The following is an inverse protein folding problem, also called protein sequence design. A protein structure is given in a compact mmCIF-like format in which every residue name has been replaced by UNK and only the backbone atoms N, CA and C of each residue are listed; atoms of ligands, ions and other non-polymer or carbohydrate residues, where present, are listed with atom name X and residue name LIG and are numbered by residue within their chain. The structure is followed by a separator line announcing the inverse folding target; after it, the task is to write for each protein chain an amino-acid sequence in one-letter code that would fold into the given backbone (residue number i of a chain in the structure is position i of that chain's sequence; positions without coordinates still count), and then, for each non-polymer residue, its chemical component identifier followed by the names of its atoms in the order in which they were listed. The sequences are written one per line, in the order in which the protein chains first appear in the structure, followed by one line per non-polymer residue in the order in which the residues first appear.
data_IF_258619940453
#
_entry.id   IF_258619940453
#
_cell.length_a   1.000
_cell.length_b   1.000
_cell.length_c   1.000
_cell.angle_alpha   90.00
_cell.angle_beta   90.00
_cell.angle_gamma   90.00
#
_symmetry.space_group_name_H-M   'P 1'
#
loop_
_entity.id
_entity.type
_entity.pdbx_description
1 polymer ?
#
# COMPACT_ATOMS: atom_id res chain seq x y z
N UNK A 1 -14.91 -21.29 8.47
CA UNK A 1 -14.59 -21.26 6.70
C UNK A 1 -13.02 -20.67 6.63
N UNK A 2 -12.43 -21.66 6.32
CA UNK A 2 -10.91 -21.22 5.81
C UNK A 2 -11.29 -20.68 4.13
N UNK A 3 -10.88 -19.12 3.82
CA UNK A 3 -10.84 -18.77 2.74
C UNK A 3 -8.62 -19.14 2.25
N UNK A 4 -9.46 -20.03 1.34
CA UNK A 4 -7.88 -20.05 0.41
C UNK A 4 -7.08 -19.03 0.41
N UNK A 5 -5.68 -19.02 0.15
CA UNK A 5 -4.54 -17.95 -0.08
C UNK A 5 -5.33 -17.24 -1.89
N UNK A 6 -5.62 -16.39 -2.11
CA UNK A 6 -5.57 -15.81 -3.52
C UNK A 6 -4.90 -15.65 -4.02
N UNK A 7 -4.56 -16.53 -5.01
CA UNK A 7 -3.64 -16.59 -6.28
C UNK A 7 -3.62 -14.58 -6.68
N UNK A 8 -2.44 -14.05 -6.50
CA UNK A 8 -2.23 -13.19 -6.77
C UNK A 8 -2.63 -12.30 -7.68
N UNK A 9 -4.23 -11.56 -7.40
CA UNK A 9 -4.73 -10.87 -8.82
C UNK A 9 -4.11 -10.22 -9.07
N UNK A 10 -3.98 -9.40 -10.49
CA UNK A 10 -3.07 -7.99 -10.69
C UNK A 10 -4.34 -7.21 -10.02
N UNK A 11 -3.50 -6.40 -9.71
CA UNK A 11 -4.49 -4.97 -8.84
C UNK A 11 -5.20 -4.22 -10.46
N UNK A 12 -4.35 -4.31 -11.08
CA UNK A 12 -5.75 -3.62 -11.84
C UNK A 12 -5.51 -4.61 -13.56
N UNK A 13 -5.94 -4.96 -13.92
CA UNK A 13 -6.14 -5.59 -15.38
C UNK A 13 -5.59 -4.48 -16.75
N UNK A 14 -5.85 -3.21 -16.44
CA UNK A 14 -5.72 -2.63 -17.30
C UNK A 14 -3.66 -1.50 -17.60
N UNK A 15 -3.98 -1.40 -16.64
CA UNK A 15 -2.32 -0.88 -16.34
C UNK A 15 -1.31 -1.82 -15.39
N UNK A 16 -0.21 -2.38 -16.30
CA UNK A 16 1.09 -2.78 -15.89
C UNK A 16 1.92 -2.29 -14.85
N UNK A 17 1.59 -3.33 -13.78
CA UNK A 17 2.33 -2.62 -12.40
C UNK A 17 4.36 -2.73 -12.91
N UNK A 18 4.51 -1.77 -12.35
CA UNK A 18 6.05 -1.72 -12.62
C UNK A 18 6.77 -0.89 -11.13
N UNK A 19 7.38 -1.49 -10.72
CA UNK A 19 8.41 -0.46 -9.58
C UNK A 19 8.72 0.56 -9.45
N UNK A 20 9.67 1.08 -11.42
CA UNK A 20 9.87 2.44 -11.55
C UNK A 20 8.57 3.19 -11.59
N UNK A 21 7.14 3.19 -12.01
CA UNK A 21 6.40 4.34 -11.32
C UNK A 21 6.23 4.38 -10.04
N UNK A 22 6.54 3.55 -9.28
CA UNK A 22 6.35 3.58 -7.44
C UNK A 22 7.75 4.44 -7.01
N UNK A 23 7.26 5.92 -6.58
CA UNK A 23 8.31 6.55 -5.95
C UNK A 23 8.77 5.81 -4.10
N UNK A 24 9.71 5.76 -3.66
CA UNK A 24 10.02 5.15 -2.64
C UNK A 24 11.56 5.56 -2.31
N UNK A 25 11.90 5.41 -1.14
CA UNK A 25 12.92 6.03 -0.21
C UNK A 25 14.52 5.17 -0.53
N UNK A 26 14.10 3.73 -0.81
CA UNK A 26 14.52 2.70 -0.88
C UNK A 26 14.62 2.18 -2.56
N UNK A 27 15.98 1.44 -3.18
CA UNK A 27 15.39 0.61 -3.85
C UNK A 27 14.47 -0.25 -3.87
N UNK A 28 13.13 -0.74 -4.53
CA UNK A 28 12.42 -1.60 -4.37
C UNK A 28 13.00 -3.23 -5.04
N UNK A 29 13.91 -2.85 -6.22
CA UNK A 29 14.56 -4.01 -6.75
C UNK A 29 15.46 -4.65 -5.72
N UNK A 30 16.15 -3.82 -5.46
CA UNK A 30 17.45 -4.30 -4.18
C UNK A 30 16.38 -5.43 -3.05
N UNK A 31 15.32 -4.63 -2.53
CA UNK A 31 14.61 -4.93 -1.41
C UNK A 31 14.18 -6.53 -1.72
N UNK A 32 13.45 -6.43 -3.08
CA UNK A 32 13.15 -7.84 -3.60
C UNK A 32 14.33 -8.59 -3.67
N UNK A 33 15.87 -7.88 -4.31
CA UNK A 33 16.53 -9.18 -4.41
C UNK A 33 17.33 -9.90 -3.23
N UNK A 34 16.83 -9.19 -2.11
CA UNK A 34 17.46 -9.09 -0.53
C UNK A 34 16.32 -10.11 -0.36
N UNK A 35 14.52 -10.17 -0.40
CA UNK A 35 14.33 -11.28 0.02
C UNK A 35 14.28 -12.87 -0.52
N UNK A 36 14.94 -12.26 -2.10
CA UNK A 36 14.78 -13.41 -3.03
C UNK A 36 16.01 -14.39 -2.08
N UNK A 37 17.42 -13.65 -1.65
CA UNK A 37 18.32 -14.29 -1.04
C UNK A 37 17.97 -15.06 0.43
N UNK A 38 17.27 -14.37 1.24
CA UNK A 38 16.70 -14.66 2.29
C UNK A 38 15.30 -14.17 2.58
N UNK A 39 14.27 -15.39 2.03
CA UNK A 39 13.13 -15.25 2.04
C UNK A 39 12.17 -15.10 3.52
N UNK A 40 12.64 -14.31 4.52
CA UNK A 40 12.17 -13.90 6.19
C UNK A 40 13.02 -12.99 6.56
N UNK A 41 11.78 -12.06 7.02
CA UNK A 41 12.10 -10.74 7.43
C UNK A 41 10.56 -9.95 7.76
N UNK A 42 10.98 -8.87 7.94
CA UNK A 42 9.58 -7.91 8.55
C UNK A 42 9.67 -6.42 8.10
N UNK A 43 8.80 -5.82 7.03
CA UNK A 43 9.03 -4.83 6.47
C UNK A 43 7.86 -3.77 6.43
N UNK A 44 8.10 -2.74 7.00
CA UNK A 44 6.98 -1.26 7.18
C UNK A 44 6.35 -0.82 6.26
N UNK A 45 6.03 -0.61 5.34
CA UNK A 45 5.41 0.20 3.67
C UNK A 45 4.57 1.36 4.67
N UNK A 46 5.00 3.09 4.39
CA UNK A 46 4.92 3.87 4.86
C UNK A 46 4.00 5.13 3.80
N UNK A 47 3.43 5.48 4.01
CA UNK A 47 3.15 7.24 3.16
C UNK A 47 1.83 7.45 2.78
N UNK A 48 1.49 8.68 1.70
CA UNK A 48 0.00 8.37 1.19
C UNK A 48 -0.60 7.13 0.95
N UNK A 49 -2.03 7.19 1.32
CA UNK A 49 -2.88 6.77 0.16
C UNK A 49 -2.57 7.30 -1.26
N UNK A 50 -3.05 5.24 -2.07
CA UNK A 50 -2.44 5.17 -3.62
C UNK A 50 -1.11 5.16 -4.12
N UNK A 51 -0.17 5.28 -3.54
CA UNK A 51 1.49 5.19 -3.48
C UNK A 51 2.03 3.81 -3.82
N UNK A 52 0.89 2.83 -3.77
CA UNK A 52 1.11 1.21 -4.47
C UNK A 52 1.84 0.46 -2.86
N UNK A 53 2.23 0.57 -1.88
CA UNK A 53 2.72 -0.10 -1.16
C UNK A 53 1.64 -1.45 -0.52
N UNK A 54 0.28 -1.76 -1.01
CA UNK A 54 -0.14 -2.62 -0.93
C UNK A 54 0.37 -3.58 -2.42
N UNK A 55 0.47 -2.79 -3.76
CA UNK A 55 1.00 -3.70 -4.88
C UNK A 55 2.10 -3.99 -4.18
N UNK A 56 3.21 -3.23 -4.23
CA UNK A 56 4.23 -3.77 -3.73
C UNK A 56 4.29 -5.19 -3.27
N UNK A 57 3.62 -5.36 -2.01
CA UNK A 57 3.18 -6.09 -1.18
C UNK A 57 2.97 -7.66 -2.08
N UNK A 58 1.90 -7.38 -3.07
CA UNK A 58 1.54 -7.94 -4.17
C UNK A 58 2.88 -8.72 -5.40
N UNK A 59 3.68 -7.97 -5.42
CA UNK A 59 4.88 -8.28 -5.85
C UNK A 59 5.59 -8.77 -5.75
N UNK A 60 5.98 -8.02 -4.30
CA UNK A 60 6.98 -9.31 -3.52
C UNK A 60 6.86 -10.88 -3.23
N UNK A 61 5.21 -10.64 -3.17
CA UNK A 61 5.28 -12.45 -2.94
C UNK A 61 5.03 -12.92 -4.44
N UNK A 62 4.51 -12.44 -5.61
CA UNK A 62 5.04 -13.07 -6.69
C UNK A 62 6.03 -12.98 -7.09
N UNK A 63 7.03 -12.46 -7.03
CA UNK A 63 8.78 -12.29 -6.89
C UNK A 63 9.41 -13.52 -6.49
N UNK A 64 9.27 -13.64 -5.28
CA UNK A 64 9.44 -14.98 -4.58
C UNK A 64 8.89 -16.24 -4.68
N UNK A 65 7.50 -16.14 -5.85
CA UNK A 65 6.91 -17.63 -6.27
C UNK A 65 5.95 -18.29 -4.55
N UNK A 66 5.51 -17.06 -3.69
CA UNK A 66 4.84 -17.14 -2.96
C UNK A 66 3.37 -16.97 -3.04
N UNK A 67 2.77 -17.98 -1.95
CA UNK A 67 1.09 -17.58 -1.81
C UNK A 67 1.20 -15.91 -0.91
N UNK A 68 0.27 -15.22 -1.58
CA UNK A 68 0.19 -13.77 -0.46
C UNK A 68 -1.60 -13.87 0.47
N UNK A 69 -1.17 -14.23 1.35
CA UNK A 69 -1.78 -13.55 2.47
C UNK A 69 -2.18 -12.49 3.34
N UNK A 70 -3.16 -11.99 2.78
CA UNK A 70 -3.61 -10.69 3.11
C UNK A 70 -4.36 -10.13 4.06
N UNK A 71 -4.68 -9.58 5.09
CA UNK A 71 -5.26 -9.46 5.92
C UNK A 71 -5.70 -7.78 6.32
N UNK A 72 -6.51 -6.99 6.20
CA UNK A 72 -7.17 -6.05 6.90
C UNK A 72 -7.00 -5.92 8.14
N UNK A 73 -6.55 -4.68 8.91
CA UNK A 73 -6.66 -4.55 10.35
C UNK A 73 -8.31 -4.49 10.55
N UNK A 74 -8.80 -4.40 10.21
CA UNK A 74 -10.28 -4.56 9.97
C UNK A 74 -10.95 -5.89 10.70
N UNK A 75 -10.30 -6.95 9.69
CA UNK A 75 -10.66 -8.51 9.45
C UNK A 75 -10.48 -8.71 10.79
N UNK A 76 -9.65 -8.50 11.34
CA UNK A 76 -9.00 -9.16 12.56
C UNK A 76 -9.65 -8.62 14.29
N UNK A 77 -10.03 -7.44 13.98
CA UNK A 77 -11.09 -6.91 14.79
C UNK A 77 -12.33 -8.04 15.18
N UNK A 78 -12.60 -7.99 16.62
CA UNK A 78 -13.59 -8.30 17.57
C UNK A 78 -14.31 -7.84 18.72
N UNK A 79 -15.65 -8.03 19.21
CA UNK A 79 -16.52 -7.61 19.64
C UNK A 79 -16.10 -8.05 21.53
N UNK A 80 -15.52 -9.46 21.34
CA UNK A 80 -14.98 -10.18 21.91
C UNK A 80 -13.94 -10.36 22.47
N UNK A 81 -13.61 -10.25 23.74
CA UNK A 81 -12.43 -10.04 24.66
C UNK A 81 -11.55 -11.22 24.32
N UNK A 82 -10.43 -11.39 23.75
CA UNK A 82 -9.73 -12.82 23.54
C UNK A 82 -9.63 -13.21 22.46
N UNK A 83 -10.74 -12.28 21.38
CA UNK A 83 -10.78 -13.38 20.05
C UNK A 83 -10.14 -12.81 18.79
N UNK A 84 -9.50 -11.56 19.55
CA UNK A 84 -8.40 -10.45 18.61
C UNK A 84 -7.20 -11.21 18.50
N UNK A 85 -6.46 -11.59 19.39
CA UNK A 85 -5.75 -12.32 19.91
C UNK A 85 -5.18 -13.56 19.16
N UNK A 86 -6.68 -14.76 19.34
CA UNK A 86 -6.89 -15.72 18.80
C UNK A 86 -6.84 -15.17 16.83
N UNK A 87 -7.29 -14.43 17.00
CA UNK A 87 -7.09 -14.08 15.21
C UNK A 87 -5.75 -13.74 14.39
N UNK A 88 -5.15 -13.33 15.48
CA UNK A 88 -3.74 -12.54 15.01
C UNK A 88 -3.15 -13.85 15.18
N UNK A 89 -3.30 -14.86 15.84
CA UNK A 89 -2.19 -15.95 16.04
C UNK A 89 -2.54 -17.07 14.64
N UNK A 90 -4.15 -16.87 14.95
CA UNK A 90 -4.54 -18.08 13.51
C UNK A 90 -3.87 -17.76 11.99
N UNK A 91 -3.48 -16.27 11.84
CA UNK A 91 -3.24 -15.41 10.94
C UNK A 91 -2.01 -16.04 10.94
N UNK A 92 -0.85 -15.86 11.31
CA UNK A 92 0.39 -15.86 11.64
C UNK A 92 0.64 -17.62 11.32
N UNK A 93 0.36 -18.54 11.73
CA UNK A 93 -0.26 -20.06 11.76
C UNK A 93 -0.39 -19.92 10.47
N UNK A 94 -1.64 -20.04 9.77
CA UNK A 94 -1.53 -20.05 8.54
C UNK A 94 -0.59 -19.28 7.21
N UNK A 95 -0.54 -18.11 7.80
CA UNK A 95 0.84 -17.65 6.52
C UNK A 95 1.48 -19.05 6.93
N UNK A 96 2.64 -19.41 8.13
CA UNK A 96 3.63 -20.40 8.28
C UNK A 96 3.43 -21.44 7.50
N UNK A 97 2.05 -22.11 7.35
CA UNK A 97 1.71 -23.54 7.11
C UNK A 97 1.60 -23.56 5.87
N UNK A 98 1.29 -22.11 5.39
CA UNK A 98 0.89 -21.90 3.49
C UNK A 98 2.46 -21.81 2.84
N UNK A 99 3.24 -21.34 3.83
CA UNK A 99 4.29 -20.92 3.32
C UNK A 99 4.56 -19.35 2.46
N UNK A 100 3.28 -18.39 3.08
CA UNK A 100 2.89 -17.18 2.52
C UNK A 100 3.81 -16.13 2.75
N UNK A 101 3.49 -15.22 2.15
CA UNK A 101 4.20 -13.99 2.47
C UNK A 101 2.78 -13.32 3.18
N UNK A 102 2.72 -12.76 3.93
CA UNK A 102 2.16 -12.24 5.18
C UNK A 102 1.58 -10.73 5.31
N UNK A 103 0.33 -9.86 3.72
CA UNK A 103 0.64 -8.77 4.02
C UNK A 103 -0.34 -8.48 5.26
N UNK A 104 -0.54 -7.14 6.55
CA UNK A 104 -1.17 -6.90 7.17
C UNK A 104 -1.33 -5.46 6.70
N UNK A 105 -2.69 -5.29 5.77
CA UNK A 105 -2.86 -4.05 4.99
C UNK A 105 -3.51 -2.62 6.30
N UNK A 106 -3.43 -1.28 6.28
CA UNK A 106 -4.04 -0.91 7.67
C UNK A 106 -3.71 -0.68 8.37
N UNK A 107 -1.92 -1.00 8.79
CA UNK A 107 -1.57 -1.79 10.32
C UNK A 107 -1.69 -0.76 11.48
N UNK A 108 -1.89 0.71 10.76
CA UNK A 108 -2.03 2.11 11.76
C UNK A 108 -3.21 1.70 12.76
N UNK A 109 -3.82 0.65 12.37
CA UNK A 109 -5.15 0.81 13.83
C UNK A 109 -4.70 -0.16 14.56
N UNK A 110 -3.58 -1.45 14.47
CA UNK A 110 -2.94 -2.19 15.36
C UNK A 110 -1.62 -1.76 16.18
N UNK A 111 -0.93 -0.88 15.63
CA UNK A 111 0.46 -0.10 16.01
C UNK A 111 0.62 1.03 16.29
N UNK A 112 -0.87 1.84 16.94
CA UNK A 112 -0.90 2.95 17.76
C UNK A 112 -0.18 3.28 18.95
N UNK A 113 0.71 4.44 18.85
CA UNK A 113 1.39 4.34 20.55
C UNK A 113 0.15 4.92 21.85
N UNK A 114 1.11 3.71 22.33
CA UNK A 114 0.16 3.33 23.79
C UNK A 114 -0.38 4.66 24.30
N UNK A 115 0.60 5.74 24.41
CA UNK A 115 0.53 6.96 25.40
C UNK A 115 -0.84 7.24 25.54
N UNK A 116 -1.61 7.38 24.44
CA UNK A 116 -3.07 7.78 24.46
C UNK A 116 -3.86 6.78 24.47
N UNK A 117 -3.84 5.47 24.83
CA UNK A 117 -4.63 3.82 24.86
C UNK A 117 -5.51 4.38 26.16
N UNK A 118 -6.92 4.40 26.00
CA UNK A 118 -7.98 4.65 26.82
C UNK A 118 -8.27 3.13 27.82
N UNK A 119 -7.45 2.29 26.76
CA UNK A 119 -7.69 0.83 27.85
C UNK A 119 -7.04 -0.23 27.30
N UNK A 120 -6.81 -0.83 28.63
CA UNK A 120 -5.89 -1.80 29.02
C UNK A 120 -5.99 -3.57 27.63
N UNK A 121 -7.12 -3.34 27.26
CA UNK A 121 -6.80 -4.39 26.34
C UNK A 121 -6.58 -3.83 24.56
N UNK A 122 -6.39 -3.09 24.68
CA UNK A 122 -5.92 -2.00 22.88
C UNK A 122 -4.33 -2.59 23.51
N UNK A 123 -3.69 -2.29 24.99
CA UNK A 123 -2.00 -2.79 24.90
C UNK A 123 -1.84 -3.97 24.50
N UNK A 124 -2.48 -5.30 25.32
CA UNK A 124 -2.86 -6.66 24.73
C UNK A 124 -2.56 -7.02 23.70
N UNK A 125 -3.24 -6.43 22.61
CA UNK A 125 -3.57 -6.70 20.98
C UNK A 125 -2.39 -5.60 20.74
N UNK A 126 -1.78 -5.46 20.95
CA UNK A 126 -0.34 -4.70 19.84
C UNK A 126 0.61 -5.74 20.66
N UNK A 127 0.90 -6.31 22.08
CA UNK A 127 1.38 -6.80 22.88
C UNK A 127 1.85 -8.47 21.85
N UNK A 128 0.64 -8.57 21.67
CA UNK A 128 0.20 -9.87 21.12
C UNK A 128 1.02 -10.16 19.45
N UNK A 129 0.68 -9.52 18.90
CA UNK A 129 0.99 -8.81 17.38
C UNK A 129 2.13 -8.47 17.50
N UNK A 130 3.17 -8.06 17.97
CA UNK A 130 4.49 -8.16 18.26
C UNK A 130 5.22 -9.44 18.90
N UNK A 131 4.74 -10.18 19.62
CA UNK A 131 4.97 -11.52 19.55
C UNK A 131 4.90 -12.16 18.39
N UNK A 132 3.50 -12.48 18.03
CA UNK A 132 3.87 -12.88 16.83
C UNK A 132 4.67 -12.92 15.75
N UNK A 133 4.73 -11.39 15.40
CA UNK A 133 5.98 -10.42 14.49
C UNK A 133 7.32 -11.23 14.56
N UNK A 134 7.56 -11.36 15.87
CA UNK A 134 8.75 -11.86 16.14
C UNK A 134 9.00 -13.42 16.43
N UNK A 135 7.60 -13.53 16.46
CA UNK A 135 8.21 -15.35 16.19
C UNK A 135 8.17 -15.81 14.65
N UNK A 136 7.21 -15.00 13.74
CA UNK A 136 7.35 -15.15 12.95
C UNK A 136 8.43 -15.37 11.94
N UNK A 137 9.14 -16.66 10.95
CA UNK A 137 9.98 -17.11 10.25
C UNK A 137 9.93 -16.82 8.49
N UNK A 138 8.74 -16.30 8.37
CA UNK A 138 8.26 -15.85 6.96
C UNK A 138 8.58 -14.37 6.43
N UNK A 139 8.16 -14.08 5.61
CA UNK A 139 7.94 -12.44 4.86
C UNK A 139 6.86 -11.83 5.19
N UNK A 140 6.73 -10.83 6.51
CA UNK A 140 6.19 -10.15 7.04
C UNK A 140 5.69 -8.81 6.51
N UNK A 141 4.73 -8.49 6.19
CA UNK A 141 4.74 -6.78 5.45
C UNK A 141 3.79 -6.31 6.05
N UNK A 142 3.91 -5.17 7.07
CA UNK A 142 2.51 -3.98 6.89
C UNK A 142 3.03 -3.14 6.54
N UNK A 143 1.91 -2.70 6.33
CA UNK A 143 1.50 -1.23 5.18
C UNK A 143 0.65 -0.28 6.15
N UNK A 144 0.79 1.11 5.99
CA UNK A 144 0.47 1.89 6.60
C UNK A 144 0.43 3.43 6.39
N UNK A 145 -0.70 4.21 6.41
CA UNK A 145 -0.88 5.83 6.02
C UNK A 145 -0.17 6.66 7.11
N UNK A 146 0.11 6.30 8.10
CA UNK A 146 0.14 6.97 9.44
C UNK A 146 1.33 6.25 10.31
N UNK A 147 2.76 6.94 9.59
CA UNK A 147 3.60 6.07 10.52
C UNK A 147 3.79 6.86 12.09
N UNK A 148 3.82 8.37 11.83
CA UNK A 148 4.15 9.08 12.51
C UNK A 148 2.68 8.66 14.30
N UNK A 149 2.38 8.08 14.31
CA UNK A 149 1.05 7.48 14.85
C UNK A 149 1.56 5.31 15.56
N UNK A 150 2.59 5.54 15.20
CA UNK A 150 2.67 4.12 15.48
C UNK A 150 3.74 4.11 16.50
N UNK A 151 3.15 2.92 17.39
CA UNK A 151 4.08 2.68 18.50
C UNK A 151 5.55 2.26 18.27
N UNK A 152 6.74 3.43 18.86
CA UNK A 152 8.11 3.41 18.70
C UNK A 152 8.43 1.83 19.05
N UNK A 153 8.29 1.43 20.03
CA UNK A 153 8.54 -0.63 20.04
C UNK A 153 8.25 -1.18 18.89
N UNK A 154 6.90 -1.08 18.24
CA UNK A 154 6.29 -1.59 16.99
C UNK A 154 7.70 -1.21 15.94
N UNK A 155 7.66 -0.39 15.85
CA UNK A 155 8.48 0.36 14.93
C UNK A 155 10.21 -0.18 14.49
N UNK A 156 10.18 -0.46 16.00
CA UNK A 156 11.93 -1.06 16.41
C UNK A 156 11.80 -2.49 15.75
N UNK A 157 11.16 -3.33 15.71
CA UNK A 157 10.61 -4.66 15.10
C UNK A 157 10.73 -4.97 13.58
N UNK A 158 10.32 -3.91 13.27
CA UNK A 158 10.88 -3.99 11.84
C UNK A 158 12.53 -3.69 11.04
N UNK A 159 12.42 -4.84 9.80
CA UNK A 159 13.73 -5.15 9.56
C UNK A 159 14.19 -3.35 9.10
N UNK A 160 13.06 -3.75 7.85
CA UNK A 160 13.20 -2.54 6.83
C UNK A 160 11.98 -1.61 7.17
N UNK A 161 11.60 -0.35 6.93
CA UNK A 161 10.72 0.98 6.89
C UNK A 161 11.15 1.77 5.54
N UNK A 162 9.91 1.52 4.66
CA UNK A 162 10.35 1.78 3.43
C UNK A 162 9.48 2.82 3.01
N UNK A 163 9.30 3.84 2.92
CA UNK A 163 8.51 5.48 2.78
C UNK A 163 8.03 5.49 1.11
N UNK A 164 7.06 4.94 0.79
CA UNK A 164 6.77 5.53 -0.34
C UNK A 164 5.63 7.17 -0.57
N UNK A 165 6.33 7.51 -1.48
CA UNK A 165 6.45 9.12 -1.53
C UNK A 165 5.00 9.30 -3.13
N UNK A 166 5.20 10.82 -3.07
CA UNK A 166 4.52 11.18 -4.48
C UNK A 166 5.49 10.54 -5.75
N UNK A 167 4.50 10.34 -7.15
CA UNK A 167 5.47 10.11 -8.15
C UNK A 167 6.32 11.39 -8.62
N UNK A 168 7.30 11.15 -8.79
CA UNK A 168 8.61 12.03 -9.97
C UNK A 168 7.84 12.71 -10.72
N UNK A 169 8.24 13.46 -11.57
CA UNK A 169 7.70 14.23 -12.60
C UNK A 169 7.93 13.13 -13.80
N UNK A 170 9.34 12.68 -14.26
CA UNK A 170 9.25 11.44 -14.81
C UNK A 170 8.54 10.20 -14.86
N UNK A 171 8.12 10.10 -13.63
CA UNK A 171 7.94 8.89 -13.34
C UNK A 171 5.81 9.02 -13.82
N UNK A 172 5.28 10.54 -13.51
CA UNK A 172 3.79 11.19 -13.66
C UNK A 172 3.78 11.16 -15.48
N UNK A 173 4.81 11.62 -16.12
CA UNK A 173 5.00 11.24 -17.69
C UNK A 173 4.78 9.72 -18.12
N UNK A 174 5.74 8.97 -17.84
CA UNK A 174 5.44 7.87 -17.86
C UNK A 174 4.26 6.97 -17.89
N UNK A 175 3.74 7.40 -16.68
CA UNK A 175 2.48 6.76 -16.80
C UNK A 175 0.98 7.67 -17.21
N UNK A 176 1.65 9.02 -17.31
CA UNK A 176 0.65 9.53 -18.57
C UNK A 176 0.45 9.03 -19.49
N UNK A 177 1.83 8.79 -20.50
CA UNK A 177 2.34 8.18 -21.76
C UNK A 177 1.03 6.91 -21.99
N UNK A 178 1.07 5.91 -20.57
CA UNK A 178 0.82 4.82 -20.34
C UNK A 178 -0.36 4.80 -20.58
N UNK A 179 -1.28 5.44 -19.69
CA UNK A 179 -2.60 5.38 -19.71
C UNK A 179 -3.34 5.88 -21.12
N UNK A 180 -2.70 7.21 -21.66
CA UNK A 180 -2.80 7.41 -22.75
C UNK A 180 -3.27 6.48 -24.03
N UNK A 181 -2.11 5.95 -24.04
CA UNK A 181 -1.84 4.81 -24.96
C UNK A 181 -2.99 3.35 -24.38
N UNK A 182 -3.33 3.27 -23.18
CA UNK A 182 -4.11 2.43 -22.52
C UNK A 182 -5.82 2.38 -23.58
N UNK A 183 -5.81 3.65 -23.06
CA UNK A 183 -7.53 4.30 -23.20
C UNK A 183 -7.32 5.41 -24.81
N UNK A 184 -6.47 4.83 -25.88
CA UNK A 184 -6.81 5.28 -26.56
C UNK A 184 -6.87 6.55 -27.18
N UNK A 185 -6.37 7.86 -26.21
CA UNK A 185 -6.96 8.94 -25.92
C UNK A 185 -6.29 9.75 -27.31
N UNK A 186 -6.95 10.86 -27.74
CA UNK A 186 -6.34 11.37 -28.84
C UNK A 186 -5.26 12.61 -28.15
N UNK A 187 -4.38 12.58 -28.75
CA UNK A 187 -3.13 13.23 -28.82
C UNK A 187 -3.28 15.09 -28.95
N UNK A 188 -2.87 15.34 -27.08
CA UNK A 188 -3.04 17.62 -27.09
C UNK A 188 -1.41 17.41 -27.05
N UNK A 189 -1.20 18.53 -27.83
CA UNK A 189 -0.19 19.21 -27.98
C UNK A 189 0.42 20.12 -26.43
N UNK A 190 -0.76 20.32 -25.33
CA UNK A 190 -0.26 20.99 -24.79
C UNK A 190 -0.57 20.49 -23.51
N UNK A 191 -0.88 18.76 -23.23
CA UNK A 191 -0.84 18.23 -22.16
C UNK A 191 0.18 17.77 -21.30
N UNK A 192 1.44 17.35 -21.73
CA UNK A 192 3.08 17.52 -21.67
C UNK A 192 3.52 18.58 -20.60
N UNK A 193 3.34 19.66 -21.09
CA UNK A 193 3.83 20.23 -20.04
C UNK A 193 3.08 20.69 -18.71
N UNK A 194 1.83 20.77 -18.95
CA UNK A 194 0.89 20.50 -17.79
C UNK A 194 1.08 19.49 -16.74
N UNK A 195 0.98 18.54 -17.25
CA UNK A 195 1.39 17.01 -16.33
C UNK A 195 2.86 17.35 -15.61
N UNK A 196 3.72 17.67 -16.74
CA UNK A 196 5.41 17.88 -15.91
C UNK A 196 4.77 18.93 -14.56
N UNK A 197 3.78 19.76 -14.60
CA UNK A 197 4.25 20.82 -13.53
C UNK A 197 3.08 20.19 -12.42
N UNK A 198 2.50 19.11 -12.55
CA UNK A 198 1.94 18.19 -11.60
C UNK A 198 2.31 17.93 -10.51
N UNK A 199 1.95 17.97 -8.68
CA UNK A 199 2.34 17.89 -7.76
C UNK A 199 1.73 17.07 -7.33
N UNK A 200 1.71 16.04 -6.38
CA UNK A 200 1.20 14.75 -5.28
C UNK A 200 0.35 14.10 -6.10
N UNK A 201 1.00 13.64 -7.22
CA UNK A 201 0.16 12.50 -8.16
C UNK A 201 0.95 11.55 -7.63
N UNK A 202 -0.16 9.92 -7.61
CA UNK A 202 0.47 8.70 -7.36
C UNK A 202 -0.43 7.70 -8.14
N UNK A 203 0.40 6.71 -8.25
CA UNK A 203 0.10 5.64 -9.52
C UNK A 203 -1.99 5.04 -9.21
N UNK A 204 -1.94 5.39 -8.20
CA UNK A 204 -3.68 5.26 -7.48
C UNK A 204 -4.53 6.15 -8.12
N UNK A 205 -4.01 7.10 -8.21
CA UNK A 205 -4.66 8.26 -9.09
C UNK A 205 -5.05 8.06 -10.42
N UNK A 206 -4.12 7.30 -11.14
CA UNK A 206 -4.30 7.19 -13.02
C UNK A 206 -5.01 5.74 -12.79
N UNK A 207 -4.70 5.08 -11.89
CA UNK A 207 -6.00 3.43 -11.99
C UNK A 207 -6.95 3.78 -11.46
N UNK A 208 -7.49 5.28 -10.86
CA UNK A 208 -9.07 5.58 -10.31
C UNK A 208 -9.34 6.47 -11.84
N UNK A 209 -8.78 7.04 -12.38
CA UNK A 209 -8.92 7.66 -13.50
C UNK A 209 -9.41 6.31 -14.78
N UNK A 210 -8.38 5.36 -14.97
CA UNK A 210 -8.98 4.31 -15.71
C UNK A 210 -10.12 3.46 -15.48
N UNK A 211 -10.21 3.37 -14.04
CA UNK A 211 -11.74 3.08 -13.94
C UNK A 211 -12.90 3.91 -14.41
N UNK A 212 -12.82 5.58 -13.86
CA UNK A 212 -13.72 6.10 -14.16
C UNK A 212 -13.79 6.06 -15.69
N UNK A 213 -13.39 6.12 -16.20
CA UNK A 213 -13.44 6.35 -17.94
C UNK A 213 -14.52 5.25 -18.68
N UNK A 214 -14.51 4.10 -17.72
CA UNK A 214 -15.35 3.10 -17.58
C UNK A 214 -16.63 3.41 -17.82
N UNK A 215 -17.09 4.40 -17.23
CA UNK A 215 -18.41 4.68 -16.57
C UNK A 215 -19.15 6.58 -17.23
N UNK A 216 -17.42 7.21 -17.69
CA UNK A 216 -17.61 8.41 -18.07
C UNK A 216 -16.07 8.43 -19.39
N UNK A 217 -16.49 7.83 -20.65
CA UNK A 217 -15.05 7.87 -21.34
C UNK A 217 -14.50 9.11 -21.42
N UNK A 218 -13.21 8.73 -21.63
CA UNK A 218 -12.89 10.15 -22.40
C UNK A 218 -12.07 10.01 -23.57
N UNK A 219 -11.92 11.24 -24.58
CA UNK A 219 -11.62 11.35 -25.39
C UNK A 219 -10.48 11.53 -26.23
N UNK A 220 -9.74 12.63 -25.08
CA UNK A 220 -8.02 13.29 -25.57
C UNK A 220 -7.39 13.21 -24.27
N UNK A 221 -5.87 13.81 -24.61
CA UNK A 221 -5.16 13.57 -23.42
C UNK A 221 -5.38 15.03 -22.47
N UNK A 222 -6.14 15.98 -22.91
CA UNK A 222 -7.24 17.09 -22.29
C UNK A 222 -7.82 16.54 -21.31
N UNK A 223 -8.57 15.93 -21.68
CA UNK A 223 -9.45 15.15 -20.73
C UNK A 223 -8.49 14.50 -19.53
N UNK A 224 -7.81 13.80 -19.64
CA UNK A 224 -7.19 13.06 -18.63
C UNK A 224 -6.28 14.11 -17.41
N UNK A 225 -5.87 15.32 -18.53
CA UNK A 225 -5.23 16.37 -17.84
C UNK A 225 -6.21 16.92 -16.65
N UNK A 226 -7.45 16.84 -17.19
CA UNK A 226 -8.12 17.89 -15.95
C UNK A 226 -8.60 16.54 -14.90
N UNK A 227 -8.47 15.42 -15.16
CA UNK A 227 -9.40 14.49 -14.43
C UNK A 227 -7.73 14.49 -13.04
N UNK A 228 -6.56 14.42 -14.12
CA UNK A 228 -5.38 14.58 -12.94
C UNK A 228 -5.22 15.68 -12.12
N UNK A 229 -5.40 16.87 -12.38
CA UNK A 229 -6.09 18.24 -11.89
C UNK A 229 -7.06 17.95 -10.83
N UNK A 230 -7.91 17.39 -10.82
CA UNK A 230 -9.33 17.75 -10.53
C UNK A 230 -8.52 16.50 -8.77
N UNK A 231 -7.65 15.23 -9.36
CA UNK A 231 -7.27 14.67 -7.92
C UNK A 231 -6.13 15.44 -7.41
N UNK A 232 -5.46 15.98 -8.03
CA UNK A 232 -4.30 17.02 -7.30
C UNK A 232 -5.22 17.82 -6.58
N UNK A 233 -6.14 18.68 -6.81
CA UNK A 233 -7.13 19.41 -6.52
C UNK A 233 -8.03 18.95 -4.56
N UNK A 234 -8.51 18.00 -4.98
CA UNK A 234 -8.93 17.31 -4.03
C UNK A 234 -8.02 17.19 -2.59
N UNK A 235 -6.54 16.16 -3.30
CA UNK A 235 -5.99 15.90 -1.83
C UNK A 235 -5.25 17.59 -1.35
N UNK A 236 -5.24 18.55 -2.17
CA UNK A 236 -5.06 19.89 -1.25
C UNK A 236 -6.46 20.61 -0.66
N UNK A 237 -7.73 20.32 -0.27
CA UNK A 237 -8.68 20.76 0.39
C UNK A 237 -8.94 19.85 1.51
N UNK A 238 -8.26 18.50 1.02
CA UNK A 238 -8.42 17.80 2.19
C UNK A 238 -7.29 18.15 3.12
N UNK A 239 -6.07 18.18 2.63
CA UNK A 239 -5.04 19.09 3.71
C UNK A 239 -5.10 20.03 4.72
N UNK A 240 -5.62 21.36 3.53
CA UNK A 240 -6.18 22.60 4.65
C UNK A 240 -7.02 21.56 5.33
N UNK A 241 -8.27 21.37 5.30
CA UNK A 241 -9.17 20.81 6.30
C UNK A 241 -8.59 20.21 7.59
N UNK A 242 -7.36 18.90 7.21
CA UNK A 242 -7.21 18.40 8.48
C UNK A 242 -6.13 18.88 9.20
N UNK A 243 -5.66 20.64 8.63
CA UNK A 243 -4.28 21.41 9.44
C UNK A 243 -5.68 22.71 10.03
N UNK A 244 -6.98 22.90 9.91
CA UNK A 244 -7.83 24.04 10.38
C UNK A 244 -8.70 23.30 11.56
N UNK A 245 -8.34 22.83 13.12
CA UNK A 245 -9.18 22.49 13.88
C UNK A 245 -7.70 22.56 14.67
#
# INVERSE_FOLDING_TARGET
MGGKALKPTPLTEELPYSLDNLQADLSLREVVDGFKRSPRGRVCLYGPPGTGKTAFGHHLAEALDRPLLVRRASDLQSKWLGEMEQNLGRMFMQAEREGAVLLLDEADTFLRDRQGAERSWEVSQVAELLTQMEAYSGVFVASTNLLDSMDPAALRRFDLKIHFGYMKPHQILTMFKEVSRTLSLEPSGEALPLVQGMASLTPGDFANIVRQSRLSPLMSEGDLVARLQTECRLKRDGRRRAVGF
#
